data_IF_238683646479
#
_entry.id   IF_238683646479
#
_cell.length_a   1.000
_cell.length_b   1.000
_cell.length_c   1.000
_cell.angle_alpha   90.00
_cell.angle_beta   90.00
_cell.angle_gamma   90.00
#
_symmetry.space_group_name_H-M   'P 1'
#
loop_
_entity.id
_entity.type
_entity.pdbx_description
1 polymer ?
#
# COMPACT_ATOMS: atom_id res chain seq x y z
N UNK A 1 3.78 -22.93 6.09
CA UNK A 1 2.38 -21.94 5.13
C UNK A 1 2.74 -22.71 3.37
N UNK A 2 1.22 -23.13 3.48
CA UNK A 2 1.16 -23.46 2.14
C UNK A 2 1.48 -22.42 0.81
N UNK A 3 1.24 -21.16 1.04
CA UNK A 3 1.39 -20.52 0.01
C UNK A 3 2.57 -19.34 0.36
N UNK A 4 2.95 -18.29 -0.78
CA UNK A 4 3.87 -17.36 -0.13
C UNK A 4 3.31 -16.37 -0.56
N UNK A 5 3.67 -15.45 0.98
CA UNK A 5 2.96 -14.24 1.27
C UNK A 5 4.03 -13.13 0.22
N UNK A 6 4.03 -11.54 0.38
CA UNK A 6 4.56 -10.74 0.20
C UNK A 6 4.33 -9.46 0.69
N UNK A 7 4.83 -8.30 1.03
CA UNK A 7 4.39 -6.90 1.59
C UNK A 7 4.14 -5.96 0.23
N UNK A 8 2.64 -5.09 0.49
CA UNK A 8 2.54 -4.67 -0.75
C UNK A 8 2.09 -3.28 -0.57
N UNK A 9 2.10 -2.38 -1.05
CA UNK A 9 1.11 -1.04 -0.86
C UNK A 9 -0.05 -1.42 -1.91
N UNK A 10 -1.04 -1.01 -1.53
CA UNK A 10 -1.89 -0.36 -1.96
C UNK A 10 -2.78 1.09 -2.31
N UNK A 11 -3.21 1.29 -3.39
CA UNK A 11 -3.65 2.57 -3.64
C UNK A 11 -5.54 2.22 -3.68
N UNK A 12 -6.19 3.06 -3.29
CA UNK A 12 -7.36 3.19 -3.31
C UNK A 12 -7.97 4.78 -3.25
N UNK A 13 -9.13 4.28 -3.69
CA UNK A 13 -10.17 5.83 -3.70
C UNK A 13 -11.81 5.51 -2.79
N UNK A 14 -12.04 6.38 -2.07
CA UNK A 14 -13.28 5.79 -1.76
C UNK A 14 -14.38 7.50 -1.86
N UNK A 15 -15.57 7.45 -1.56
CA UNK A 15 -16.27 8.05 -1.33
C UNK A 15 -16.96 7.94 0.15
N UNK A 16 -16.27 9.15 0.90
CA UNK A 16 -16.71 8.98 2.39
C UNK A 16 -18.18 8.99 3.01
N UNK A 17 -18.89 9.67 1.97
CA UNK A 17 -20.31 10.32 2.36
C UNK A 17 -21.05 9.23 3.54
N UNK A 18 -21.32 8.02 2.88
CA UNK A 18 -21.96 6.96 3.36
C UNK A 18 -21.30 6.34 4.70
N UNK A 19 -20.06 6.43 4.88
CA UNK A 19 -19.28 6.21 5.97
C UNK A 19 -18.66 6.48 6.98
N UNK A 20 -18.37 5.37 8.08
CA UNK A 20 -17.85 5.86 9.75
C UNK A 20 -16.38 6.53 9.67
N UNK A 21 -16.06 6.63 8.54
CA UNK A 21 -14.86 7.09 8.41
C UNK A 21 -13.84 5.81 8.02
N UNK A 22 -12.39 6.28 7.66
CA UNK A 22 -11.44 4.78 7.20
C UNK A 22 -11.67 4.02 7.90
N UNK A 23 -11.17 4.17 9.68
CA UNK A 23 -10.45 3.14 10.51
C UNK A 23 -12.59 2.45 11.11
N UNK A 24 -11.72 1.05 11.03
CA UNK A 24 -12.67 0.57 11.67
C UNK A 24 -13.15 0.27 13.33
N UNK A 25 -14.18 0.57 13.45
CA UNK A 25 -14.72 0.77 14.90
C UNK A 25 -15.01 -0.44 15.39
N UNK A 26 -13.75 -1.15 16.02
CA UNK A 26 -14.27 -2.42 16.93
C UNK A 26 -14.62 -2.49 17.81
N UNK A 27 -15.95 -3.58 17.90
CA UNK A 27 -16.59 -4.07 18.68
C UNK A 27 -18.23 -3.43 18.62
N UNK A 28 -18.30 -2.30 17.50
CA UNK A 28 -19.24 -2.12 17.10
C UNK A 28 -20.37 -3.11 15.97
N UNK A 29 -21.29 -3.72 15.73
CA UNK A 29 -21.78 -4.67 15.24
C UNK A 29 -22.63 -3.53 13.73
N UNK A 30 -22.26 -2.41 14.36
CA UNK A 30 -23.00 -1.01 13.06
C UNK A 30 -21.90 -0.82 12.63
N UNK A 31 -20.94 -0.99 12.38
CA UNK A 31 -19.68 -0.33 11.93
C UNK A 31 -19.69 -0.21 9.98
N UNK A 32 -19.52 0.62 9.51
CA UNK A 32 -19.27 0.95 8.52
C UNK A 32 -18.27 2.02 7.92
N UNK A 33 -17.28 1.73 8.28
CA UNK A 33 -16.18 2.03 7.79
C UNK A 33 -15.70 1.97 6.96
N UNK A 34 -14.75 2.39 5.98
CA UNK A 34 -13.95 1.66 4.80
C UNK A 34 -13.27 0.49 5.19
N UNK A 35 -12.30 0.68 6.38
CA UNK A 35 -11.73 -1.01 6.23
C UNK A 35 -12.43 -1.61 6.90
N UNK A 36 -13.66 -1.91 7.11
CA UNK A 36 -14.48 -3.62 7.72
C UNK A 36 -14.91 -3.89 6.16
N UNK A 37 -15.20 -2.62 5.46
CA UNK A 37 -15.70 -4.19 3.51
C UNK A 37 -14.25 -4.00 2.97
N UNK A 38 -12.80 -3.37 3.44
CA UNK A 38 -11.91 -3.97 2.47
C UNK A 38 -11.11 -4.74 3.17
N UNK A 39 -11.25 -5.02 4.55
CA UNK A 39 -11.10 -6.30 5.56
C UNK A 39 -11.84 -7.82 4.87
N UNK A 40 -13.05 -7.31 4.90
CA UNK A 40 -13.68 -8.14 4.76
C UNK A 40 -13.69 -8.80 3.13
N UNK A 41 -13.51 -7.76 2.04
CA UNK A 41 -13.08 -8.46 0.63
C UNK A 41 -11.55 -8.73 0.82
N UNK A 42 -10.59 -8.42 0.83
CA UNK A 42 -9.41 -9.35 1.44
C UNK A 42 -9.31 -10.56 2.21
N UNK A 43 -9.97 -10.85 3.27
CA UNK A 43 -10.40 -12.77 3.41
C UNK A 43 -11.46 -13.07 2.82
N UNK A 44 -12.09 -12.49 2.22
CA UNK A 44 -13.68 -13.26 0.96
C UNK A 44 -12.10 -13.37 -0.22
N UNK A 45 -11.65 -12.81 -0.88
CA UNK A 45 -10.36 -13.45 -2.03
C UNK A 45 -9.46 -13.89 -1.45
N UNK A 46 -9.53 -14.37 -0.04
CA UNK A 46 -7.96 -15.10 0.45
C UNK A 46 -7.11 -14.69 -0.12
N UNK A 47 -7.16 -13.59 0.18
CA UNK A 47 -5.80 -12.80 0.08
C UNK A 47 -4.72 -12.42 1.41
N UNK A 48 -5.70 -12.56 2.41
CA UNK A 48 -4.89 -12.57 3.76
C UNK A 48 -5.97 -13.52 4.57
N UNK A 49 -5.51 -13.89 5.61
CA UNK A 49 -6.02 -14.81 7.02
C UNK A 49 -6.54 -13.92 8.14
N UNK A 50 -6.29 -12.77 8.41
CA UNK A 50 -6.67 -11.84 9.39
C UNK A 50 -6.20 -10.63 9.13
N UNK A 51 -6.79 -9.38 9.58
CA UNK A 51 -6.21 -8.29 10.06
C UNK A 51 -4.77 -8.41 10.37
N UNK A 52 -5.10 -8.94 11.78
CA UNK A 52 -3.61 -9.07 12.39
C UNK A 52 -2.61 -9.80 12.03
N UNK A 53 -2.59 -10.85 11.29
CA UNK A 53 -1.90 -11.59 10.60
C UNK A 53 -1.11 -10.77 9.11
N UNK A 54 -1.76 -9.77 8.95
CA UNK A 54 -1.38 -9.14 8.11
C UNK A 54 -0.29 -8.11 7.50
N UNK A 55 0.38 -7.93 8.47
CA UNK A 55 1.38 -6.49 8.56
C UNK A 55 0.60 -5.43 8.11
N UNK A 56 -0.56 -5.39 8.92
CA UNK A 56 -1.36 -3.88 8.62
C UNK A 56 -0.70 -2.50 8.62
N UNK A 57 -0.59 -1.43 8.01
CA UNK A 57 -0.25 0.10 8.06
C UNK A 57 -1.30 0.69 7.32
N UNK A 58 -2.04 1.98 8.14
CA UNK A 58 -2.31 2.93 6.76
C UNK A 58 -1.84 4.13 6.94
N UNK A 59 -2.01 5.02 5.79
CA UNK A 59 -1.47 6.14 5.77
C UNK A 59 -1.83 7.11 6.84
N UNK A 60 -2.91 7.78 6.39
CA UNK A 60 -3.41 8.85 7.35
C UNK A 60 -5.46 8.37 7.56
N UNK A 61 -5.68 8.14 8.78
CA UNK A 61 -6.77 7.99 8.94
C UNK A 61 -7.87 9.32 8.69
N UNK A 62 -8.76 9.16 7.94
CA UNK A 62 -9.94 9.91 7.65
C UNK A 62 -11.03 10.01 8.60
N UNK A 63 -11.87 11.31 8.85
CA UNK A 63 -12.69 10.97 9.80
C UNK A 63 -14.25 10.85 8.59
N UNK A 64 -15.37 10.57 10.07
CA UNK A 64 -16.65 10.18 9.18
C UNK A 64 -17.01 11.20 7.84
N UNK A 65 -17.58 10.40 6.85
CA UNK A 65 -18.33 11.57 5.55
C UNK A 65 -16.49 11.98 5.07
N UNK A 66 -15.58 11.73 5.09
CA UNK A 66 -14.75 12.24 4.39
C UNK A 66 -13.85 11.29 3.30
N UNK A 67 -13.75 11.56 1.93
CA UNK A 67 -13.12 11.18 1.38
C UNK A 67 -12.13 11.30 0.92
N UNK A 68 -11.91 10.43 0.19
CA UNK A 68 -10.14 10.05 -0.34
C UNK A 68 -9.93 9.64 -1.54
N UNK A 69 -9.13 10.44 -2.65
CA UNK A 69 -8.54 10.12 -3.71
C UNK A 69 -7.10 8.87 -4.19
N UNK A 70 -6.52 8.90 -3.40
CA UNK A 70 -5.47 8.21 -2.78
C UNK A 70 -4.67 7.91 -2.27
N UNK A 71 -5.80 7.34 -1.00
CA UNK A 71 -5.45 6.94 0.47
C UNK A 71 -4.58 5.09 0.03
N UNK A 72 -3.56 5.37 1.02
CA UNK A 72 -2.60 3.90 0.46
C UNK A 72 -2.48 3.09 1.78
N UNK A 73 -2.73 2.03 1.96
CA UNK A 73 -2.53 1.04 2.97
C UNK A 73 -1.14 0.41 2.40
N UNK A 74 -0.11 -0.24 3.66
CA UNK A 74 0.77 -1.44 3.35
C UNK A 74 0.08 -2.69 3.57
N UNK A 75 0.08 -3.47 3.40
CA UNK A 75 -0.42 -5.24 3.50
C UNK A 75 0.26 -6.25 3.38
N UNK A 76 0.78 -7.46 4.35
CA UNK A 76 1.05 -8.59 3.49
C UNK A 76 0.03 -9.76 2.84
N UNK A 77 0.05 -10.02 1.51
CA UNK A 77 -0.53 -11.02 0.86
C UNK A 77 -0.51 -11.96 0.06
N UNK A 78 -1.51 -12.90 -0.40
CA UNK A 78 -0.87 -14.22 -1.02
C UNK A 78 -0.41 -13.33 -2.45
N UNK A 79 0.80 -14.67 -2.49
CA UNK A 79 1.36 -14.74 -4.23
C UNK A 79 0.84 -15.36 -4.91
N UNK A 80 0.74 -15.10 -6.07
CA UNK A 80 0.47 -16.61 -7.05
C UNK A 80 2.01 -17.09 -7.03
N UNK A 81 3.19 -16.47 -6.50
CA UNK A 81 4.73 -17.45 -7.26
C UNK A 81 4.56 -18.43 -5.91
N UNK A 82 5.10 -19.24 -5.94
CA UNK A 82 4.95 -20.89 -5.03
C UNK A 82 6.02 -20.57 -4.16
N UNK A 83 6.15 -20.85 -3.05
CA UNK A 83 7.09 -20.74 -1.73
C UNK A 83 8.42 -21.45 -2.46
N UNK A 84 8.04 -22.48 -2.86
CA UNK A 84 9.66 -23.25 -3.61
C UNK A 84 9.54 -23.21 -5.10
N UNK A 85 9.43 -21.86 -5.47
CA UNK A 85 9.67 -21.30 -6.53
C UNK A 85 10.94 -21.49 -6.79
N UNK A 86 11.86 -21.79 -7.88
CA UNK A 86 13.32 -21.85 -8.13
C UNK A 86 13.88 -20.77 -9.32
N UNK A 87 14.29 -19.90 -9.61
CA UNK A 87 15.16 -19.18 -10.73
C UNK A 87 16.85 -19.68 -10.97
N UNK A 88 16.93 -19.78 -12.04
CA UNK A 88 18.19 -20.01 -12.76
C UNK A 88 19.44 -18.77 -12.27
N UNK A 89 20.14 -18.88 -11.62
CA UNK A 89 21.00 -17.89 -11.68
C UNK A 89 21.68 -17.49 -12.89
N UNK A 90 21.55 -16.00 -12.71
CA UNK A 90 22.91 -15.82 -14.02
C UNK A 90 24.29 -15.67 -13.58
N UNK A 91 25.48 -16.51 -14.32
CA UNK A 91 27.05 -15.70 -14.16
C UNK A 91 26.76 -14.87 -13.61
N UNK A 92 26.72 -13.41 -13.97
CA UNK A 92 26.93 -12.41 -13.59
C UNK A 92 26.68 -11.89 -12.23
N UNK A 93 25.80 -12.48 -11.55
CA UNK A 93 25.47 -12.66 -10.19
C UNK A 93 26.79 -12.53 -9.32
N UNK A 94 27.58 -11.54 -9.26
CA UNK A 94 28.40 -11.64 -7.80
C UNK A 94 28.19 -10.93 -6.82
N UNK A 95 26.55 -10.74 -6.45
CA UNK A 95 25.76 -10.55 -5.48
C UNK A 95 25.49 -11.55 -4.25
N UNK A 96 26.15 -11.01 -2.97
CA UNK A 96 25.33 -11.87 -1.75
C UNK A 96 25.73 -13.30 -1.77
N UNK A 97 26.82 -13.49 -0.53
CA UNK A 97 27.57 -15.07 -0.48
C UNK A 97 26.34 -16.00 0.24
N UNK A 98 25.18 -15.50 0.61
CA UNK A 98 24.35 -16.25 1.49
C UNK A 98 22.86 -16.41 0.69
N UNK A 99 22.73 -16.85 -0.29
CA UNK A 99 21.75 -17.76 -1.23
C UNK A 99 22.43 -18.72 -1.63
N UNK A 100 21.60 -19.89 -1.02
CA UNK A 100 21.94 -21.21 -1.21
C UNK A 100 21.25 -21.40 -2.36
N UNK A 101 22.09 -21.46 -3.36
CA UNK A 101 22.71 -22.51 -4.98
C UNK A 101 22.82 -23.71 -4.72
N UNK A 102 21.40 -24.24 -5.44
CA UNK A 102 21.22 -25.49 -6.01
C UNK A 102 21.50 -26.08 -7.04
N UNK A 103 22.44 -26.75 -7.94
CA UNK A 103 22.82 -27.56 -8.71
C UNK A 103 21.33 -28.36 -8.84
N UNK A 104 21.41 -28.37 -10.37
CA UNK A 104 19.67 -29.36 -10.49
C UNK A 104 20.20 -29.44 -12.00
N UNK A 105 20.35 -30.95 -12.23
CA UNK A 105 19.76 -31.74 -13.90
C UNK A 105 18.34 -31.41 -13.78
N UNK A 106 18.34 -30.09 -15.13
CA UNK A 106 17.20 -30.48 -15.84
C UNK A 106 17.45 -31.35 -17.04
N UNK A 107 16.33 -32.16 -17.59
CA UNK A 107 16.21 -32.48 -19.15
C UNK A 107 15.61 -31.66 -19.64
N UNK A 108 16.44 -31.33 -20.98
CA UNK A 108 15.52 -30.51 -21.70
C UNK A 108 15.86 -30.96 -23.45
N UNK A 109 14.74 -31.78 -23.89
CA UNK A 109 14.83 -31.88 -24.72
C UNK A 109 15.85 -33.00 -25.63
N UNK A 110 16.34 -33.91 -25.19
CA UNK A 110 17.74 -34.93 -24.98
C UNK A 110 18.93 -34.60 -24.78
N UNK A 111 19.17 -33.26 -23.40
CA UNK A 111 20.36 -33.09 -23.17
C UNK A 111 20.29 -32.73 -21.93
N UNK A 112 21.33 -33.10 -21.36
CA UNK A 112 21.15 -33.21 -19.53
C UNK A 112 22.06 -32.03 -18.95
N UNK A 113 21.41 -30.93 -19.08
CA UNK A 113 21.81 -29.61 -18.51
C UNK A 113 21.91 -29.33 -16.77
N UNK A 114 23.35 -29.23 -16.20
CA UNK A 114 23.31 -28.83 -14.86
C UNK A 114 22.79 -27.28 -14.84
N UNK A 115 21.82 -27.04 -14.05
CA UNK A 115 21.69 -25.60 -14.03
C UNK A 115 21.80 -25.26 -12.53
N UNK A 116 22.70 -23.66 -12.06
CA UNK A 116 22.95 -23.35 -10.71
C UNK A 116 21.29 -22.63 -10.72
N UNK A 117 20.57 -22.96 -9.76
CA UNK A 117 19.14 -22.82 -9.48
C UNK A 117 19.33 -21.94 -8.17
N UNK A 118 18.98 -20.65 -7.88
CA UNK A 118 18.27 -19.93 -6.51
C UNK A 118 17.24 -19.93 -6.00
N UNK A 119 16.58 -20.24 -4.96
CA UNK A 119 15.33 -20.10 -4.46
C UNK A 119 14.88 -18.58 -4.98
N UNK A 120 13.58 -18.33 -5.35
CA UNK A 120 13.45 -16.91 -5.63
C UNK A 120 12.89 -16.15 -3.92
N UNK A 121 13.73 -15.13 -4.25
CA UNK A 121 13.62 -14.11 -3.40
C UNK A 121 12.12 -12.85 -3.38
N UNK A 122 12.33 -12.23 -2.08
CA UNK A 122 10.80 -10.83 -2.58
C UNK A 122 11.62 -10.13 -3.74
N UNK A 123 12.67 -9.76 -3.74
CA UNK A 123 13.28 -8.64 -4.72
C UNK A 123 13.17 -9.65 -6.39
N UNK A 124 12.80 -10.88 -6.32
CA UNK A 124 12.77 -11.53 -7.97
C UNK A 124 10.85 -11.47 -8.14
N UNK A 125 10.24 -11.36 -7.41
CA UNK A 125 9.12 -11.41 -7.30
C UNK A 125 8.47 -9.97 -8.91
N UNK A 126 7.20 -10.60 -9.78
CA UNK A 126 6.73 -9.57 -10.20
C UNK A 126 6.80 -8.69 -9.75
N UNK A 127 6.69 -7.37 -10.13
CA UNK A 127 6.12 -6.00 -9.89
C UNK A 127 5.17 -5.39 -9.49
N UNK A 128 4.09 -6.16 -10.78
CA UNK A 128 2.99 -5.76 -11.10
C UNK A 128 2.20 -7.07 -11.64
N UNK A 129 0.54 -6.68 -11.89
CA UNK A 129 0.24 -8.45 -12.88
C UNK A 129 0.47 -8.54 -14.33
N UNK A 130 0.97 -7.49 -14.65
CA UNK A 130 1.23 -7.60 -16.57
C UNK A 130 2.56 -8.24 -16.29
N UNK A 131 3.57 -7.89 -15.49
CA UNK A 131 5.34 -8.92 -15.54
C UNK A 131 4.71 -10.74 -15.39
N UNK A 132 5.08 -11.10 -16.15
CA UNK A 132 5.52 -12.26 -16.43
C UNK A 132 7.09 -12.42 -15.73
N UNK A 133 7.18 -13.33 -14.69
CA UNK A 133 8.48 -13.87 -14.45
C UNK A 133 8.61 -15.65 -14.87
N UNK A 134 9.78 -16.29 -15.46
CA UNK A 134 9.82 -17.63 -15.41
C UNK A 134 10.33 -18.34 -14.24
N UNK A 135 9.81 -19.42 -13.62
CA UNK A 135 9.93 -20.12 -12.61
C UNK A 135 9.89 -21.61 -12.89
N UNK A 136 10.94 -22.57 -12.04
CA UNK A 136 11.01 -23.71 -11.74
C UNK A 136 10.10 -24.34 -10.75
N UNK A 137 9.18 -24.88 -10.93
CA UNK A 137 8.38 -25.66 -9.15
C UNK A 137 8.61 -27.05 -9.31
N UNK A 138 8.54 -27.25 -8.74
CA UNK A 138 8.83 -29.02 -8.52
C UNK A 138 7.46 -29.86 -8.61
N UNK A 139 7.26 -31.07 -9.17
CA UNK A 139 5.93 -31.57 -9.73
C UNK A 139 5.17 -31.28 -8.47
N UNK A 140 4.07 -31.14 -8.32
CA UNK A 140 2.51 -31.21 -7.37
C UNK A 140 2.90 -32.81 -7.21
N UNK A 141 2.78 -33.49 -6.52
CA UNK A 141 2.86 -35.05 -5.66
C UNK A 141 1.18 -35.29 -6.06
N UNK A 142 0.81 -36.12 -6.60
CA UNK A 142 -0.72 -36.77 -6.93
C UNK A 142 -0.70 -37.15 -5.66
N UNK A 143 -1.78 -36.73 -4.83
CA UNK A 143 -2.13 -37.24 -3.23
C UNK A 143 -2.64 -38.62 -3.53
N UNK A 144 -2.07 -39.66 -3.29
CA UNK A 144 -2.62 -41.11 -3.43
C UNK A 144 -3.48 -41.04 -2.67
N UNK A 145 -4.76 -42.03 -3.51
CA UNK A 145 -6.36 -42.15 -2.97
C UNK A 145 -6.05 -43.05 -1.38
N UNK A 146 -5.95 -42.70 -0.84
CA UNK A 146 -6.08 -43.47 0.74
C UNK A 146 -6.94 -45.11 0.41
N UNK A 147 -5.99 -45.90 0.28
CA UNK A 147 -6.63 -47.01 0.42
C UNK A 147 -6.07 -47.74 1.79
N UNK A 148 -7.40 -48.54 2.84
CA UNK A 148 -6.60 -48.89 4.18
C UNK A 148 -5.85 -49.98 3.91
N UNK A 149 -5.09 -50.40 4.94
CA UNK A 149 -4.90 -51.76 5.72
C UNK A 149 -3.50 -51.95 6.21
N UNK A 150 -3.26 -51.94 7.35
CA UNK A 150 -2.69 -52.61 8.71
C UNK A 150 -1.05 -53.08 8.02
N UNK A 151 -0.37 -52.53 9.49
CA UNK A 151 0.93 -52.56 10.04
C UNK A 151 1.61 -53.72 9.19
N UNK A 152 3.22 -53.32 8.97
CA UNK A 152 4.37 -54.22 9.34
C UNK A 152 5.57 -53.86 9.58
N UNK A 153 6.63 -53.87 10.58
CA UNK A 153 7.67 -53.31 11.01
C UNK A 153 8.97 -54.19 9.63
N UNK A 154 9.43 -53.26 8.95
CA UNK A 154 11.37 -53.56 8.86
C UNK A 154 11.83 -52.05 8.58
N UNK A 155 13.23 -52.00 9.38
CA UNK A 155 14.29 -51.21 8.84
C UNK A 155 14.78 -50.90 7.65
N UNK A 156 15.26 -49.91 7.25
CA UNK A 156 15.80 -49.62 6.37
C UNK A 156 17.11 -48.33 6.73
N UNK A 157 18.11 -48.05 6.15
CA UNK A 157 18.71 -47.35 6.21
C UNK A 157 18.97 -45.81 5.79
N UNK A 158 19.80 -44.99 6.04
CA UNK A 158 19.38 -43.59 5.56
C UNK A 158 19.92 -43.48 4.10
N UNK A 159 19.20 -42.78 3.43
CA UNK A 159 19.19 -42.20 1.86
C UNK A 159 20.30 -41.61 2.06
N UNK A 160 21.66 -41.89 1.83
CA UNK A 160 22.81 -40.95 0.85
C UNK A 160 22.42 -41.02 -0.25
N UNK A 161 21.30 -39.81 -1.26
CA UNK A 161 21.00 -39.88 -2.23
C UNK A 161 20.83 -38.48 -2.74
N UNK A 162 21.35 -38.02 -3.56
CA UNK A 162 21.27 -36.69 -4.12
C UNK A 162 20.05 -36.78 -4.80
N UNK A 163 19.00 -36.39 -4.78
CA UNK A 163 17.69 -36.62 -5.13
C UNK A 163 17.69 -35.44 -6.26
N UNK A 164 17.14 -36.07 -7.87
CA UNK A 164 17.26 -35.43 -8.30
C UNK A 164 15.73 -35.24 -8.43
N UNK A 165 15.43 -33.97 -8.63
CA UNK A 165 14.11 -33.25 -8.10
C UNK A 165 14.11 -32.64 -9.94
N UNK A 166 13.23 -33.63 -10.42
CA UNK A 166 12.73 -33.19 -11.73
C UNK A 166 12.14 -31.64 -11.75
N UNK A 167 12.28 -30.76 -12.05
CA UNK A 167 11.34 -29.00 -11.79
C UNK A 167 10.79 -29.01 -13.48
N UNK A 168 9.37 -28.54 -13.10
CA UNK A 168 9.04 -27.48 -14.20
C UNK A 168 9.25 -26.14 -14.65
N UNK A 169 9.16 -25.66 -15.90
CA UNK A 169 9.24 -24.39 -15.97
C UNK A 169 7.67 -24.06 -16.12
N UNK A 170 7.66 -22.76 -15.65
CA UNK A 170 6.41 -21.99 -15.68
C UNK A 170 6.45 -20.41 -15.73
N UNK A 171 5.59 -20.14 -16.42
CA UNK A 171 5.59 -18.66 -16.49
C UNK A 171 4.26 -18.48 -16.04
N UNK A 172 4.71 -17.08 -14.71
CA UNK A 172 3.52 -16.59 -13.77
C UNK A 172 3.76 -15.21 -13.78
N UNK A 173 2.37 -15.09 -13.87
CA UNK A 173 2.23 -13.44 -13.38
C UNK A 173 1.53 -13.39 -12.01
N UNK A 174 1.82 -11.96 -11.76
CA UNK A 174 0.70 -11.56 -10.23
C UNK A 174 -0.29 -11.82 -10.05
N UNK A 175 -0.99 -11.90 -9.15
CA UNK A 175 -2.62 -11.97 -8.73
C UNK A 175 -2.59 -10.35 -9.11
N UNK A 176 -4.51 -10.30 -9.57
CA UNK A 176 -5.18 -8.90 -9.97
C UNK A 176 -5.70 -8.43 -8.81
N UNK A 177 -4.36 -8.01 -7.98
CA UNK A 177 -5.30 -7.55 -7.03
C UNK A 177 -6.46 -6.55 -6.70
N UNK A 178 -6.33 -5.30 -7.27
CA UNK A 178 -7.33 -4.60 -7.96
C UNK A 178 -8.59 -5.17 -8.38
N UNK A 179 -8.82 -5.99 -9.30
CA UNK A 179 -9.81 -6.48 -9.96
C UNK A 179 -10.65 -7.56 -8.92
N UNK A 180 -9.78 -8.48 -8.15
CA UNK A 180 -10.54 -9.47 -7.34
C UNK A 180 -11.29 -8.50 -6.17
N UNK A 181 -10.51 -7.66 -5.50
CA UNK A 181 -11.13 -6.44 -5.02
C UNK A 181 -11.83 -5.43 -4.67
N UNK A 182 -11.97 -5.38 -6.57
CA UNK A 182 -13.27 -4.04 -6.99
C UNK A 182 -14.30 -5.13 -7.13
N UNK A 183 -14.68 -6.97 -7.31
CA UNK A 183 -15.61 -7.27 -7.71
C UNK A 183 -16.18 -7.70 -6.03
N UNK A 184 -15.45 -7.19 -4.90
CA UNK A 184 -16.22 -7.44 -3.37
C UNK A 184 -16.64 -6.30 -2.82
N UNK A 185 -15.61 -5.56 -3.68
CA UNK A 185 -15.63 -3.80 -2.78
C UNK A 185 -17.09 -3.49 -2.89
N UNK A 186 -17.70 -2.35 -2.45
CA UNK A 186 -19.00 -1.56 -3.22
C UNK A 186 -18.52 -0.47 -4.02
N UNK A 187 -19.64 -0.45 -5.14
CA UNK A 187 -19.34 0.70 -5.81
C UNK A 187 -18.39 2.00 -6.06
N UNK A 188 -18.73 2.56 -4.28
CA UNK A 188 -17.75 4.11 -3.74
C UNK A 188 -16.56 3.60 -3.38
N UNK A 189 -15.89 2.18 -3.29
CA UNK A 189 -14.49 2.02 -2.67
C UNK A 189 -13.89 0.98 -4.12
N UNK A 190 -12.31 1.89 -4.67
CA UNK A 190 -12.37 1.30 -5.64
C UNK A 190 -10.60 1.63 -4.85
N UNK A 191 -10.17 0.49 -5.23
CA UNK A 191 -8.19 -0.27 -5.30
C UNK A 191 -8.01 0.07 -6.77
N UNK A 192 -7.02 1.17 -7.43
CA UNK A 192 -6.86 1.41 -7.99
C UNK A 192 -4.97 1.29 -8.61
N UNK A 193 -4.71 0.45 -7.83
CA UNK A 193 -3.00 0.08 -8.03
C UNK A 193 -2.58 -0.34 -6.64
N UNK A 194 -1.58 -1.01 -7.21
CA UNK A 194 -0.42 -1.76 -5.99
C UNK A 194 1.09 -1.70 -6.81
N UNK A 195 1.81 -1.63 -5.78
CA UNK A 195 3.04 -2.11 -5.60
C UNK A 195 4.14 -3.06 -4.78
N UNK A 196 5.02 -3.61 -4.76
CA UNK A 196 5.43 -4.25 -3.70
C UNK A 196 6.64 -2.87 -2.91
N UNK A 197 6.52 -3.53 -1.95
CA UNK A 197 7.22 -2.55 -0.68
C UNK A 197 8.17 -3.43 -0.10
N UNK A 198 9.04 -2.85 0.88
CA UNK A 198 10.03 -3.92 1.54
C UNK A 198 9.29 -4.06 2.95
N UNK A 199 9.67 -5.05 3.58
CA UNK A 199 9.08 -5.95 4.95
C UNK A 199 8.85 -4.66 5.80
N UNK A 200 9.79 -3.46 5.84
CA UNK A 200 10.17 -2.48 6.76
C UNK A 200 9.07 -1.49 6.55
N UNK A 201 8.41 -1.42 5.27
CA UNK A 201 8.01 -0.32 4.68
C UNK A 201 6.47 0.06 5.57
N UNK A 202 6.09 0.94 5.93
CA UNK A 202 4.84 1.66 6.70
C UNK A 202 4.27 2.57 5.88
N UNK A 203 3.29 2.25 5.55
CA UNK A 203 2.22 3.49 5.00
C UNK A 203 2.20 4.56 5.94
N UNK A 204 2.02 4.47 6.81
CA UNK A 204 1.99 5.68 7.71
C UNK A 204 3.42 6.69 7.76
N UNK A 205 4.88 5.58 8.43
CA UNK A 205 5.94 6.18 9.25
C UNK A 205 6.97 6.42 7.37
N UNK A 206 6.69 5.62 6.72
CA UNK A 206 7.15 5.93 5.56
C UNK A 206 6.52 7.22 4.64
N UNK A 207 5.43 7.62 4.66
CA UNK A 207 4.56 8.70 4.13
C UNK A 207 5.21 10.06 4.51
N UNK A 208 6.09 11.02 4.00
CA UNK A 208 6.71 12.48 3.62
C UNK A 208 5.52 13.65 4.72
N UNK A 209 4.53 13.12 3.33
CA UNK A 209 3.36 14.55 3.67
C UNK A 209 2.45 13.73 2.74
N UNK A 210 1.23 14.76 3.52
CA UNK A 210 -0.09 14.50 2.84
C UNK A 210 -0.34 15.74 2.03
N UNK A 211 -1.40 15.68 1.45
CA UNK A 211 -1.98 16.57 -0.10
C UNK A 211 -3.62 16.55 0.28
N UNK A 212 -4.15 17.55 1.17
CA UNK A 212 -5.93 17.28 1.25
C UNK A 212 -6.18 18.20 0.17
N UNK A 213 -7.33 18.67 -0.18
CA UNK A 213 -8.61 19.33 -0.97
C UNK A 213 -9.89 19.68 -0.27
N UNK A 214 -10.29 20.56 0.10
CA UNK A 214 -11.27 21.06 0.27
C UNK A 214 -12.42 21.57 -0.67
N UNK A 215 -13.44 21.14 -0.83
CA UNK A 215 -14.35 21.79 -2.27
C UNK A 215 -15.60 22.89 -1.02
N UNK A 216 -15.42 24.15 -1.25
CA UNK A 216 -16.43 24.90 -0.97
C UNK A 216 -17.26 25.49 -1.78
N UNK A 217 -18.66 25.83 -1.55
CA UNK A 217 -19.21 26.68 -2.31
C UNK A 217 -18.97 28.06 -2.21
N UNK A 218 -18.76 29.07 -2.98
CA UNK A 218 -18.17 30.12 -2.72
C UNK A 218 -18.96 31.10 -2.11
N UNK A 219 -20.18 31.14 -2.26
CA UNK A 219 -21.02 31.88 -1.09
C UNK A 219 -20.53 33.65 -1.19
N UNK A 220 -20.50 33.96 0.05
CA UNK A 220 -20.00 35.45 0.37
C UNK A 220 -19.00 34.98 0.97
N UNK A 221 -17.80 34.22 0.81
CA UNK A 221 -16.45 33.91 1.13
C UNK A 221 -15.28 35.02 0.37
N UNK A 222 -14.69 35.63 1.59
CA UNK A 222 -13.95 36.37 0.86
C UNK A 222 -12.06 36.01 0.72
N UNK A 223 -12.20 36.35 -0.69
CA UNK A 223 -11.44 35.22 -1.16
C UNK A 223 -9.42 35.84 -0.45
N UNK A 224 -10.03 37.17 -0.86
CA UNK A 224 -8.82 37.94 -0.45
C UNK A 224 -7.92 37.65 1.24
N UNK A 225 -9.14 38.00 1.84
CA UNK A 225 -8.61 37.71 3.19
C UNK A 225 -8.18 36.15 3.68
N UNK A 226 -9.26 35.15 2.65
CA UNK A 226 -8.61 33.94 3.06
C UNK A 226 -7.06 33.82 2.54
N UNK A 227 -6.64 34.04 1.44
CA UNK A 227 -5.68 34.25 1.03
C UNK A 227 -4.38 34.85 1.79
N UNK A 228 -4.88 35.86 2.39
CA UNK A 228 -3.76 36.43 3.60
C UNK A 228 -3.69 35.72 4.63
N UNK A 229 -4.53 35.26 4.43
CA UNK A 229 -4.91 34.41 6.13
C UNK A 229 -4.20 32.60 5.87
N UNK A 230 -4.01 31.96 4.62
CA UNK A 230 -3.36 30.97 4.37
C UNK A 230 -2.14 31.13 4.20
N UNK A 231 -1.48 32.34 3.64
CA UNK A 231 -0.14 32.49 3.68
C UNK A 231 0.49 33.13 5.21
N UNK A 232 -0.11 33.28 6.18
CA UNK A 232 0.15 33.26 7.58
C UNK A 232 0.22 31.53 7.82
N UNK A 233 -0.73 30.85 7.76
CA UNK A 233 -0.74 29.94 7.92
C UNK A 233 0.91 28.63 7.25
N UNK A 234 1.24 29.03 6.40
CA UNK A 234 2.35 28.66 5.81
C UNK A 234 3.51 28.62 6.63
N UNK A 235 4.44 27.10 6.67
CA UNK A 235 5.51 27.39 7.50
C UNK A 235 5.45 26.58 8.82
N UNK A 236 6.19 26.56 9.83
CA UNK A 236 6.47 25.21 10.67
C UNK A 236 5.59 26.53 11.97
N UNK A 237 4.90 26.08 12.67
CA UNK A 237 3.66 26.63 13.48
C UNK A 237 3.30 25.92 14.81
N UNK A 238 2.63 26.07 15.59
CA UNK A 238 2.10 25.10 16.98
C UNK A 238 0.65 25.57 16.50
N UNK A 239 0.01 24.23 16.11
CA UNK A 239 -1.40 24.43 15.90
C UNK A 239 -2.17 23.91 16.51
N UNK A 240 -1.94 23.65 18.18
CA UNK A 240 -2.85 23.34 19.35
C UNK A 240 -4.06 23.92 19.04
N UNK A 241 -4.30 25.27 18.64
CA UNK A 241 -5.84 25.47 18.72
C UNK A 241 -6.49 24.85 17.36
N UNK A 242 -5.90 24.74 16.51
CA UNK A 242 -6.69 24.13 15.05
C UNK A 242 -6.96 22.36 15.25
N UNK A 243 -6.78 21.86 16.81
CA UNK A 243 -7.31 20.28 17.13
C UNK A 243 -7.82 19.96 18.20
N UNK A 244 -8.78 19.22 18.50
CA UNK A 244 -9.41 18.95 19.60
C UNK A 244 -7.90 18.70 20.60
N UNK A 245 -8.46 19.10 21.56
CA UNK A 245 -7.24 18.56 22.54
C UNK A 245 -7.67 17.52 23.24
N UNK A 246 -6.67 16.74 23.21
CA UNK A 246 -6.43 15.51 23.84
C UNK A 246 -5.00 15.55 24.30
N UNK A 247 -5.12 15.49 25.81
CA UNK A 247 -3.25 15.69 26.02
C UNK A 247 -3.15 14.26 26.33
N UNK A 248 -3.75 13.13 26.28
CA UNK A 248 -2.95 12.11 26.94
C UNK A 248 -2.75 10.80 25.55
N UNK A 249 -2.72 11.72 24.35
CA UNK A 249 -2.53 10.77 23.03
C UNK A 249 -1.55 11.89 22.35
N UNK A 250 -1.93 13.63 22.37
CA UNK A 250 -0.83 14.60 21.67
C UNK A 250 -0.91 15.72 22.64
N UNK A 251 0.61 15.28 22.35
CA UNK A 251 1.85 16.47 23.21
C UNK A 251 2.31 17.13 22.04
N UNK A 252 2.61 16.70 20.52
CA UNK A 252 3.31 17.77 20.17
C UNK A 252 2.02 18.36 18.91
N UNK A 253 2.03 19.38 19.27
CA UNK A 253 1.14 19.94 18.44
C UNK A 253 1.99 21.18 16.95
N UNK A 254 3.30 21.04 17.23
CA UNK A 254 4.23 21.86 15.97
C UNK A 254 3.76 20.96 14.33
N UNK A 255 3.22 21.53 13.40
CA UNK A 255 3.32 21.53 12.11
C UNK A 255 4.11 22.09 11.18
N UNK A 256 4.09 21.62 10.01
CA UNK A 256 4.87 21.88 9.02
C UNK A 256 3.74 22.06 7.82
N UNK A 257 3.06 23.20 7.87
CA UNK A 257 2.30 23.60 6.56
C UNK A 257 3.25 24.27 5.25
N UNK A 258 3.19 22.73 4.13
CA UNK A 258 4.05 22.77 3.08
C UNK A 258 3.62 24.22 2.53
N UNK A 259 2.17 24.25 1.97
CA UNK A 259 1.37 25.20 1.03
C UNK A 259 0.01 25.01 1.17
N UNK A 260 -0.45 26.17 1.33
CA UNK A 260 -2.03 26.13 1.58
C UNK A 260 -2.06 27.50 0.17
N UNK A 261 -3.75 26.88 -1.03
CA UNK A 261 -3.63 27.23 -1.49
C UNK A 261 -5.53 27.44 -1.80
N UNK A 262 -5.80 28.55 -2.78
CA UNK A 262 -6.78 28.54 -2.95
C UNK A 262 -6.80 28.53 -4.07
N UNK A 263 -8.16 28.06 -4.67
CA UNK A 263 -8.41 27.69 -6.41
C UNK A 263 -9.32 27.45 -6.79
N UNK A 264 -10.16 28.35 -7.82
CA UNK A 264 -11.75 28.30 -8.11
C UNK A 264 -11.60 27.32 -8.65
N UNK A 265 -12.93 26.86 -9.02
CA UNK A 265 -13.33 25.43 -9.51
C UNK A 265 -13.34 25.65 -11.26
N UNK A 266 -12.84 26.95 -11.66
CA UNK A 266 -12.09 27.15 -13.28
C UNK A 266 -10.81 26.61 -12.97
N UNK A 267 -10.04 26.25 -12.08
CA UNK A 267 -8.78 26.37 -12.33
C UNK A 267 -7.66 27.48 -11.92
N UNK A 268 -8.21 28.78 -11.81
CA UNK A 268 -7.55 30.36 -11.62
C UNK A 268 -7.34 29.57 -10.44
N UNK A 269 -5.76 30.43 -9.90
CA UNK A 269 -5.52 30.48 -8.73
C UNK A 269 -6.41 31.94 -8.77
N UNK A 270 -6.30 32.21 -6.88
CA UNK A 270 -6.79 33.30 -7.04
C UNK A 270 -5.58 34.40 -5.99
N UNK A 271 -5.35 35.44 -7.32
CA UNK A 271 -4.41 36.39 -6.33
C UNK A 271 -5.22 37.63 -6.01
N UNK A 272 -4.65 37.69 -4.93
CA UNK A 272 -5.42 38.88 -3.88
C UNK A 272 -5.22 40.30 -4.90
N UNK A 273 -6.20 41.45 -4.84
CA UNK A 273 -6.02 42.66 -5.18
C UNK A 273 -4.76 43.60 -4.34
N UNK A 274 -4.21 44.17 -5.36
CA UNK A 274 -3.04 45.25 -4.86
C UNK A 274 -4.24 46.10 -3.56
N UNK A 275 -3.56 46.36 -2.16
CA UNK A 275 -4.18 47.58 -1.60
C UNK A 275 -3.70 48.91 -2.36
N UNK A 276 -4.76 49.19 -3.18
CA UNK A 276 -4.51 50.96 -3.26
C UNK A 276 -3.93 51.54 -2.15
N UNK A 277 -2.31 51.92 -2.06
CA UNK A 277 -2.27 52.94 -0.87
C UNK A 277 -2.67 53.98 -0.95
N UNK A 278 -3.68 54.20 0.08
CA UNK A 278 -4.04 55.63 -0.14
C UNK A 278 -2.54 56.42 0.27
N UNK A 279 -2.46 57.05 -0.50
CA UNK A 279 -1.52 58.34 -0.47
C UNK A 279 -2.73 59.50 0.82
N UNK A 280 -2.10 59.13 1.54
CA UNK A 280 -2.28 60.73 2.42
C UNK A 280 -2.19 61.93 2.42
N UNK A 281 -3.39 62.75 0.97
CA UNK A 281 -3.25 63.64 0.70
C UNK A 281 -3.24 64.82 2.07
N UNK A 282 -1.77 65.20 1.52
CA UNK A 282 -1.46 66.52 3.11
C UNK A 282 -2.66 67.18 2.93
N UNK A 283 -2.81 67.81 4.07
CA UNK A 283 -3.91 69.48 4.35
C UNK A 283 -2.96 69.99 5.43
N UNK A 284 -1.80 70.32 5.41
CA UNK A 284 -1.50 71.24 6.95
C UNK A 284 -1.80 72.32 6.53
N UNK A 285 -2.74 72.80 7.11
CA UNK A 285 -3.25 74.78 6.91
C UNK A 285 -2.36 74.72 8.27
N UNK A 286 -1.49 75.36 8.62
CA UNK A 286 -1.00 76.53 9.32
C UNK A 286 -1.36 78.14 8.60
N UNK A 287 -2.67 78.29 9.38
CA UNK A 287 -2.48 80.05 9.28
C UNK A 287 -3.05 80.38 10.72
N UNK A 288 -2.39 81.36 11.15
CA UNK A 288 -2.61 82.13 12.05
C UNK A 288 -4.06 82.77 11.94
N UNK A 289 -4.70 82.79 12.89
CA UNK A 289 -5.08 84.45 14.09
C UNK A 289 -5.86 83.77 15.32
#
# INVERSE_FOLDING_TARGET
MTYRQRHIALKFLYNGIPYTGLAENVGSESDNSIEKHLFAALTKSCLITSRESANYSRCGRTDKGVSAFGQVIALCVKSAVPVNAMMEQSANDDGDDDVEVTEVTVKDENETVTKKMKCVQDVDLPRNSVNAISYFVPPKQKKKKKQNNTQESLSSPPPTSTTMTLLQPKTITELNYPQMLNNLLPPSIRVVGWSPVSTEFSARFSCSHRIYRYYFVRSNLNLDDMYRAAKLMEGDHDFRNFCKMNCEQVYNFRRKMHQLRIVRSDGVEHVPKEEEEEEGGGGGDDSKM
#
